data_IF_319045401103
#
_entry.id   IF_319045401103
#
_cell.length_a   1.000
_cell.length_b   1.000
_cell.length_c   1.000
_cell.angle_alpha   90.00
_cell.angle_beta   90.00
_cell.angle_gamma   90.00
#
_symmetry.space_group_name_H-M   'P 1'
#
loop_
_entity.id
_entity.type
_entity.pdbx_description
1 polymer ?
#
# COMPACT_ATOMS: atom_id res chain seq x y z
N UNK A 1 6.96 -3.45 -27.63
CA UNK A 1 6.34 -3.69 -26.00
C UNK A 1 4.86 -4.30 -26.34
N UNK A 2 4.98 -5.90 -25.86
CA UNK A 2 3.50 -6.42 -26.02
C UNK A 2 2.52 -5.45 -24.99
N UNK A 3 0.98 -5.27 -25.14
CA UNK A 3 -0.06 -4.79 -24.21
C UNK A 3 0.38 -5.07 -22.92
N UNK A 4 0.32 -6.35 -22.69
CA UNK A 4 0.41 -7.04 -21.35
C UNK A 4 1.02 -8.51 -21.62
N UNK A 5 1.70 -8.62 -20.26
CA UNK A 5 2.85 -10.40 -20.72
C UNK A 5 1.48 -11.38 -20.91
N UNK A 6 1.68 -11.79 -21.38
CA UNK A 6 0.20 -13.55 -21.30
C UNK A 6 0.62 -14.33 -20.14
N UNK A 7 -0.03 -15.23 -19.61
CA UNK A 7 0.05 -15.84 -18.13
C UNK A 7 0.94 -16.97 -18.94
N UNK A 8 1.12 -17.25 -20.38
CA UNK A 8 2.06 -18.28 -20.74
C UNK A 8 3.23 -17.71 -20.61
N UNK A 9 3.61 -16.57 -21.00
CA UNK A 9 4.80 -15.74 -20.83
C UNK A 9 5.39 -15.27 -19.34
N UNK A 10 4.98 -15.46 -19.03
CA UNK A 10 4.63 -14.79 -17.32
C UNK A 10 6.10 -15.40 -16.58
N UNK A 11 6.33 -16.77 -16.60
CA UNK A 11 7.45 -17.31 -16.10
C UNK A 11 8.87 -16.46 -16.28
N UNK A 12 8.96 -16.22 -18.10
CA UNK A 12 10.29 -15.67 -18.61
C UNK A 12 10.21 -14.07 -18.36
N UNK A 13 9.13 -13.69 -18.58
CA UNK A 13 8.74 -11.88 -18.68
C UNK A 13 8.29 -11.12 -17.64
N UNK A 14 7.67 -11.86 -16.63
CA UNK A 14 7.51 -11.36 -15.60
C UNK A 14 8.31 -9.85 -15.03
N UNK A 15 7.75 -8.81 -14.72
CA UNK A 15 8.51 -7.90 -14.31
C UNK A 15 9.34 -6.78 -15.98
N UNK A 16 9.08 -7.42 -16.72
CA UNK A 16 8.98 -6.36 -17.69
C UNK A 16 7.92 -5.40 -17.70
N UNK A 17 8.77 -4.39 -18.52
CA UNK A 17 7.66 -2.63 -18.81
C UNK A 17 7.01 -3.72 -20.36
N UNK A 18 5.79 -3.11 -20.37
CA UNK A 18 4.89 -3.13 -21.04
C UNK A 18 4.59 -2.09 -21.43
N UNK A 19 3.53 -1.83 -22.74
CA UNK A 19 3.16 -1.05 -23.75
C UNK A 19 2.52 -0.33 -22.48
N UNK A 20 0.97 -0.93 -21.33
CA UNK A 20 0.36 -0.28 -20.93
C UNK A 20 1.17 0.32 -19.58
N UNK A 21 2.13 -0.63 -19.11
CA UNK A 21 3.16 -0.11 -18.02
C UNK A 21 3.74 1.53 -18.40
N UNK A 22 4.17 1.47 -19.61
CA UNK A 22 5.15 2.82 -20.03
C UNK A 22 3.89 3.61 -20.04
N UNK A 23 2.74 3.94 -20.28
CA UNK A 23 1.83 4.18 -20.41
C UNK A 23 1.26 5.08 -19.36
N UNK A 24 0.71 4.00 -18.47
CA UNK A 24 0.62 4.68 -17.20
C UNK A 24 1.70 5.05 -16.05
N UNK A 25 3.15 5.08 -16.43
CA UNK A 25 4.09 5.44 -15.97
C UNK A 25 4.00 6.74 -16.14
N UNK A 26 4.55 7.04 -17.90
CA UNK A 26 3.86 8.46 -18.36
C UNK A 26 2.89 9.18 -17.83
N UNK A 27 1.93 8.85 -17.79
CA UNK A 27 1.08 9.41 -16.83
C UNK A 27 0.90 9.70 -15.39
N UNK A 28 1.53 9.11 -14.68
CA UNK A 28 1.91 9.06 -13.40
C UNK A 28 3.03 10.30 -12.85
N UNK A 29 4.06 10.58 -14.17
CA UNK A 29 5.36 11.11 -14.46
C UNK A 29 4.96 12.62 -14.39
N UNK A 30 3.99 12.78 -15.43
CA UNK A 30 3.08 13.82 -15.94
C UNK A 30 2.65 14.15 -15.04
N UNK A 31 1.87 13.82 -14.18
CA UNK A 31 0.96 14.47 -13.19
C UNK A 31 1.83 14.65 -11.83
N UNK A 32 2.91 13.67 -12.05
CA UNK A 32 4.21 14.66 -10.52
C UNK A 32 4.11 15.66 -10.70
N UNK A 33 5.12 15.80 -11.87
CA UNK A 33 5.74 17.53 -13.10
C UNK A 33 4.81 18.58 -12.47
N UNK A 34 3.45 18.05 -13.07
CA UNK A 34 2.44 18.75 -12.56
C UNK A 34 1.86 19.67 -11.21
N UNK A 35 1.99 19.11 -10.35
CA UNK A 35 1.89 18.82 -9.02
C UNK A 35 2.59 20.50 -8.49
N UNK A 36 1.97 20.85 -7.44
CA UNK A 36 2.27 22.16 -6.86
C UNK A 36 3.81 21.95 -6.53
N UNK A 37 4.65 21.04 -6.25
CA UNK A 37 5.72 21.12 -6.01
C UNK A 37 6.82 21.42 -6.78
N UNK A 38 6.50 20.96 -8.13
CA UNK A 38 7.29 21.79 -9.17
C UNK A 38 7.15 22.70 -10.08
N UNK A 39 5.06 22.71 -10.38
CA UNK A 39 4.74 23.41 -10.53
C UNK A 39 3.51 24.58 -9.93
N UNK A 40 4.24 25.92 -9.69
CA UNK A 40 4.29 26.73 -8.65
C UNK A 40 4.72 28.16 -9.26
N UNK A 41 4.70 29.29 -8.59
CA UNK A 41 4.98 30.87 -8.74
C UNK A 41 6.19 30.94 -8.04
N UNK A 42 6.57 30.07 -6.83
CA UNK A 42 7.41 29.95 -5.96
C UNK A 42 7.97 28.20 -5.59
N UNK A 43 9.73 28.52 -5.83
CA UNK A 43 9.90 27.28 -5.29
C UNK A 43 9.45 26.98 -3.65
N UNK A 44 9.27 25.82 -3.73
CA UNK A 44 9.09 24.87 -2.68
C UNK A 44 9.84 25.02 -1.07
N UNK A 45 11.03 25.09 -1.66
CA UNK A 45 12.34 25.62 -0.68
C UNK A 45 13.12 26.73 -1.60
N UNK A 46 13.64 27.44 -0.68
CA UNK A 46 14.69 28.45 -1.21
C UNK A 46 16.07 28.20 -1.02
N UNK A 47 16.89 28.73 -2.08
CA UNK A 47 18.29 28.13 -1.97
C UNK A 47 18.85 27.85 -3.57
N UNK A 48 20.18 27.54 -3.44
CA UNK A 48 21.04 27.46 -4.73
C UNK A 48 20.57 26.23 -5.98
N UNK A 49 19.68 25.28 -5.96
CA UNK A 49 19.08 24.29 -6.52
C UNK A 49 17.57 25.35 -6.91
N UNK A 50 17.30 25.58 -5.95
CA UNK A 50 15.73 26.62 -6.88
C UNK A 50 16.07 27.05 -8.01
N UNK A 51 17.07 28.35 -7.47
CA UNK A 51 17.68 29.59 -8.05
C UNK A 51 18.15 28.65 -9.47
N UNK A 52 19.24 28.32 -9.44
CA UNK A 52 19.02 27.25 -10.57
C UNK A 52 18.39 26.38 -11.62
N UNK A 53 16.83 26.36 -11.22
CA UNK A 53 15.59 25.73 -11.57
C UNK A 53 15.90 24.42 -11.97
N UNK A 54 16.63 23.32 -10.45
CA UNK A 54 16.94 22.36 -10.76
C UNK A 54 15.82 21.31 -9.84
N UNK A 55 14.61 22.09 -9.18
CA UNK A 55 13.75 21.43 -8.34
C UNK A 55 12.06 21.66 -8.84
N UNK A 56 12.49 23.11 -9.67
CA UNK A 56 11.27 23.37 -9.98
C UNK A 56 11.13 24.09 -11.02
N UNK A 57 10.00 24.21 -12.07
CA UNK A 57 10.43 24.81 -13.36
C UNK A 57 10.40 26.63 -13.43
N UNK A 58 10.72 27.09 -11.99
CA UNK A 58 10.44 28.81 -12.19
C UNK A 58 8.84 29.24 -12.39
N UNK A 59 8.07 28.53 -12.81
CA UNK A 59 6.76 29.11 -12.82
C UNK A 59 5.20 28.31 -12.78
N UNK A 60 4.25 28.43 -12.72
CA UNK A 60 3.34 28.10 -12.67
C UNK A 60 3.02 27.72 -14.54
N UNK A 61 2.31 26.67 -14.92
CA UNK A 61 2.00 26.80 -15.74
C UNK A 61 0.96 25.70 -15.86
N UNK A 62 -0.67 26.13 -16.67
CA UNK A 62 -1.56 25.16 -16.64
C UNK A 62 -1.55 24.04 -17.62
N UNK A 63 -0.90 24.32 -18.66
CA UNK A 63 -0.31 22.93 -19.23
C UNK A 63 0.43 21.58 -18.75
N UNK A 64 1.09 21.94 -17.89
CA UNK A 64 1.34 20.58 -17.28
C UNK A 64 0.41 19.59 -16.78
N UNK A 65 -0.88 20.41 -16.43
CA UNK A 65 -2.23 19.90 -15.96
C UNK A 65 -2.73 19.02 -17.22
N UNK A 66 -2.97 19.66 -18.07
CA UNK A 66 -3.39 19.35 -19.37
C UNK A 66 -2.61 18.15 -19.96
N UNK A 67 -1.63 18.31 -20.37
CA UNK A 67 -0.50 16.99 -20.37
C UNK A 67 -0.96 16.00 -19.35
N UNK A 68 -0.81 15.94 -18.06
CA UNK A 68 -1.14 14.90 -17.52
C UNK A 68 -2.09 14.07 -17.60
N UNK A 69 -4.09 15.12 -18.10
CA UNK A 69 -4.88 14.55 -18.40
C UNK A 69 -4.83 14.27 -19.63
N UNK A 70 -4.26 14.65 -20.45
CA UNK A 70 -4.38 14.33 -22.13
C UNK A 70 -3.35 12.83 -21.95
N UNK A 71 -2.54 12.13 -20.97
CA UNK A 71 -1.76 10.98 -20.87
C UNK A 71 -2.59 9.88 -20.40
N UNK A 72 -3.23 10.29 -19.03
CA UNK A 72 -4.46 9.51 -18.56
C UNK A 72 -5.77 9.03 -19.60
N UNK A 73 -5.84 10.12 -20.10
CA UNK A 73 -7.05 9.60 -21.44
C UNK A 73 -6.48 8.83 -22.50
N UNK A 74 -5.06 9.01 -22.85
CA UNK A 74 -4.56 8.35 -23.96
C UNK A 74 -4.58 6.84 -23.24
N UNK A 75 -4.09 6.47 -21.96
CA UNK A 75 -3.99 5.31 -21.26
C UNK A 75 -5.41 4.68 -21.38
N UNK A 76 -6.50 5.43 -20.91
CA UNK A 76 -7.67 4.74 -21.06
C UNK A 76 -8.18 4.23 -22.23
N UNK A 77 -8.17 5.09 -23.28
CA UNK A 77 -8.64 4.91 -25.02
C UNK A 77 -8.13 3.40 -25.62
N UNK A 78 -6.55 3.39 -24.57
CA UNK A 78 -5.88 2.30 -24.88
C UNK A 78 -6.21 1.04 -24.25
N UNK A 79 -6.57 1.09 -23.12
CA UNK A 79 -7.60 0.30 -22.02
C UNK A 79 -8.61 -0.36 -22.85
N UNK A 80 -9.46 0.75 -23.27
CA UNK A 80 -10.88 0.18 -23.94
C UNK A 80 -10.56 -0.43 -25.55
N UNK A 81 -9.37 -0.07 -25.86
CA UNK A 81 -9.25 -0.89 -27.07
C UNK A 81 -8.27 -2.16 -27.12
N UNK A 82 -7.55 -2.13 -26.04
CA UNK A 82 -6.78 -3.26 -25.93
C UNK A 82 -6.84 -4.64 -24.90
N UNK A 83 -8.25 -3.77 -24.32
CA UNK A 83 -8.91 -5.06 -22.48
C UNK A 83 -7.84 -5.01 -22.63
N UNK A 84 -7.82 -6.13 -21.27
CA UNK A 84 -6.99 -6.95 -20.35
C UNK A 84 -6.82 -5.92 -18.98
N UNK A 85 -6.79 -4.97 -18.75
CA UNK A 85 -6.26 -4.16 -17.60
C UNK A 85 -7.96 -3.56 -17.29
N UNK A 86 -8.27 -4.02 -15.78
CA UNK A 86 -9.70 -3.27 -15.24
C UNK A 86 -9.08 -3.22 -13.77
N UNK A 87 -10.32 -2.59 -13.10
CA UNK A 87 -10.31 -3.16 -11.58
C UNK A 87 -10.59 -4.15 -11.18
N UNK A 88 -9.94 -4.93 -10.15
CA UNK A 88 -9.86 -6.34 -9.69
C UNK A 88 -11.29 -5.99 -8.58
N UNK A 89 -12.57 -7.15 -9.22
CA UNK A 89 -14.14 -6.76 -8.13
C UNK A 89 -14.01 -7.70 -7.26
N UNK A 90 -15.11 -7.65 -6.49
CA UNK A 90 -15.35 -8.53 -5.61
C UNK A 90 -15.82 -9.99 -5.92
N UNK A 91 -16.40 -10.04 -6.94
CA UNK A 91 -16.79 -10.78 -8.50
C UNK A 91 -15.76 -12.17 -9.37
N UNK A 92 -14.77 -11.59 -8.83
CA UNK A 92 -13.45 -12.04 -9.53
C UNK A 92 -12.73 -12.47 -8.69
N UNK A 93 -13.09 -12.41 -7.36
CA UNK A 93 -12.13 -13.49 -6.48
C UNK A 93 -13.40 -14.92 -5.50
N UNK A 94 -12.19 -15.44 -5.27
CA UNK A 94 -12.97 -16.34 -4.18
C UNK A 94 -11.92 -16.71 -2.90
N UNK A 95 -12.86 -16.40 -1.84
CA UNK A 95 -14.03 -16.00 -1.31
C UNK A 95 -14.27 -14.30 -2.00
N UNK A 96 -15.47 -13.99 -2.62
CA UNK A 96 -15.84 -13.18 -2.96
C UNK A 96 -15.94 -12.07 -1.58
N UNK A 97 -15.51 -10.72 -1.98
CA UNK A 97 -15.55 -9.51 -1.00
C UNK A 97 -14.48 -8.50 -1.72
N UNK A 98 -15.39 -7.16 -1.42
CA UNK A 98 -13.90 -5.90 -1.07
C UNK A 98 -12.43 -6.50 -0.95
N UNK A 99 -12.46 -6.93 0.27
CA UNK A 99 -11.20 -7.07 1.13
C UNK A 99 -10.41 -8.14 0.40
N UNK A 100 -10.76 -9.28 -0.49
CA UNK A 100 -10.10 -9.91 -1.04
C UNK A 100 -9.78 -9.78 -2.28
N UNK A 101 -10.73 -8.71 -3.25
CA UNK A 101 -10.51 -8.25 -4.51
C UNK A 101 -9.72 -7.40 -4.19
N UNK A 102 -8.97 -6.28 -3.11
CA UNK A 102 -7.83 -5.67 -3.04
C UNK A 102 -7.02 -6.60 -2.48
N UNK A 103 -6.42 -7.16 -1.78
CA UNK A 103 -5.56 -8.45 -1.90
C UNK A 103 -5.15 -9.15 -3.19
N UNK A 104 -6.03 -9.60 -4.10
CA UNK A 104 -5.71 -9.80 -4.92
C UNK A 104 -5.13 -9.02 -5.76
N UNK A 105 -5.31 -8.06 -6.10
CA UNK A 105 -5.17 -6.73 -7.20
C UNK A 105 -3.97 -6.39 -6.75
N UNK A 106 -3.36 -6.33 -5.15
CA UNK A 106 -2.03 -6.29 -4.71
C UNK A 106 -1.23 -7.26 -4.48
N UNK A 107 -1.83 -8.64 -3.94
CA UNK A 107 -0.29 -9.33 -4.12
C UNK A 107 -0.82 -10.77 -5.28
N UNK A 108 -1.38 -10.95 -5.85
CA UNK A 108 -1.45 -11.87 -7.02
C UNK A 108 -0.61 -11.22 -8.07
N UNK A 109 0.38 -11.77 -8.86
CA UNK A 109 1.16 -11.87 -10.01
C UNK A 109 -0.21 -11.42 -11.37
N UNK A 110 0.60 -10.61 -11.96
CA UNK A 110 -0.45 -10.73 -13.55
C UNK A 110 -1.61 -9.94 -13.20
N UNK A 111 -2.27 -9.38 -12.24
CA UNK A 111 -3.72 -9.13 -11.74
C UNK A 111 -3.88 -8.21 -13.24
N UNK A 112 -4.99 -7.96 -13.36
CA UNK A 112 -5.97 -7.04 -14.40
C UNK A 112 -5.27 -5.72 -13.80
N UNK A 113 -5.15 -5.30 -12.59
CA UNK A 113 -4.52 -4.00 -12.43
C UNK A 113 -2.77 -3.55 -12.01
N UNK A 114 -2.06 -4.55 -12.83
CA UNK A 114 -0.73 -4.86 -11.95
C UNK A 114 0.05 -4.33 -13.29
N UNK A 115 -0.02 -2.78 -13.38
CA UNK A 115 0.86 -2.21 -14.96
C UNK A 115 2.41 -2.55 -14.95
N UNK A 116 3.06 -2.49 -13.45
CA UNK A 116 4.53 -2.37 -13.36
C UNK A 116 4.86 -3.20 -12.36
N UNK A 117 5.58 -3.85 -12.36
CA UNK A 117 5.62 -5.41 -11.06
C UNK A 117 7.60 -5.49 -11.15
N UNK A 118 7.61 -5.17 -10.25
CA UNK A 118 9.58 -5.57 -10.11
C UNK A 118 9.64 -7.18 -9.46
N UNK A 119 10.32 -8.05 -10.36
CA UNK A 119 10.54 -9.43 -10.11
C UNK A 119 11.86 -9.21 -9.15
N UNK A 120 11.71 -9.50 -7.54
CA UNK A 120 12.84 -9.98 -6.88
C UNK A 120 13.09 -10.97 -6.63
N UNK A 121 14.18 -11.97 -7.30
CA UNK A 121 14.61 -13.14 -7.19
C UNK A 121 14.53 -13.21 -5.60
N UNK A 122 14.35 -14.74 -5.22
CA UNK A 122 14.69 -15.18 -3.89
C UNK A 122 16.19 -14.98 -3.42
N UNK A 123 16.12 -13.42 -2.68
CA UNK A 123 17.83 -13.09 -2.58
C UNK A 123 17.89 -13.76 -0.99
N UNK A 124 16.75 -14.68 -0.56
CA UNK A 124 17.15 -15.01 0.69
C UNK A 124 18.02 -16.35 0.87
N UNK A 125 19.17 -16.03 1.61
CA UNK A 125 20.43 -17.47 1.68
C UNK A 125 19.45 -17.73 3.04
N UNK A 126 19.75 -19.00 3.64
CA UNK A 126 19.04 -19.59 4.77
C UNK A 126 19.21 -18.86 6.05
N UNK A 127 19.92 -17.71 6.40
CA UNK A 127 20.46 -16.94 7.61
C UNK A 127 19.66 -15.66 7.13
N UNK A 128 18.55 -15.32 6.28
CA UNK A 128 18.01 -13.87 5.87
C UNK A 128 16.76 -14.39 6.57
N UNK A 129 16.48 -13.23 7.79
CA UNK A 129 14.69 -13.20 8.37
C UNK A 129 13.86 -13.11 7.58
N UNK A 130 12.82 -14.02 7.58
CA UNK A 130 11.28 -13.20 6.40
C UNK A 130 11.17 -11.71 6.76
N UNK A 131 10.45 -11.30 6.08
CA UNK A 131 10.03 -10.35 5.94
C UNK A 131 8.88 -10.34 7.33
N UNK A 132 8.33 -11.27 7.63
CA UNK A 132 7.27 -11.10 8.73
C UNK A 132 7.58 -11.26 9.85
N UNK A 133 8.89 -11.94 9.96
CA UNK A 133 9.58 -11.68 11.21
C UNK A 133 10.26 -10.35 11.42
N UNK A 134 10.20 -9.11 10.72
CA UNK A 134 10.68 -8.04 10.58
C UNK A 134 9.87 -7.07 10.86
N UNK A 135 8.58 -7.67 10.54
CA UNK A 135 7.55 -6.96 10.44
C UNK A 135 6.64 -6.94 11.80
N UNK A 136 6.47 -8.45 12.21
CA UNK A 136 5.89 -8.80 13.12
C UNK A 136 6.80 -8.76 14.53
N UNK A 137 7.87 -9.31 14.74
CA UNK A 137 8.59 -9.39 15.77
C UNK A 137 9.31 -8.56 15.96
N UNK A 138 10.08 -7.69 15.18
CA UNK A 138 11.36 -6.94 15.18
C UNK A 138 10.61 -5.32 15.19
N UNK A 139 9.29 -5.05 14.76
CA UNK A 139 8.51 -4.22 14.89
C UNK A 139 9.42 -2.89 13.70
N UNK A 140 10.19 -3.71 13.29
CA UNK A 140 10.49 -2.79 12.04
C UNK A 140 10.42 -2.04 10.86
N UNK A 141 9.01 -2.66 10.68
CA UNK A 141 7.84 -2.29 9.67
C UNK A 141 6.48 -1.70 10.62
N UNK A 142 6.62 -0.81 11.36
CA UNK A 142 5.64 -0.50 12.25
C UNK A 142 4.89 1.09 11.46
N UNK A 143 3.49 0.70 11.21
CA UNK A 143 2.84 1.61 10.89
C UNK A 143 2.45 2.90 11.58
N UNK A 144 2.44 4.21 11.74
CA UNK A 144 1.54 5.10 12.64
C UNK A 144 0.55 4.81 12.71
N UNK A 145 -0.09 5.38 14.17
CA UNK A 145 -1.51 5.81 14.47
C UNK A 145 -2.41 6.63 13.93
N UNK A 146 -1.63 7.82 13.39
CA UNK A 146 -2.22 8.52 12.15
C UNK A 146 -2.91 7.90 11.15
N UNK A 147 -1.72 6.90 10.37
CA UNK A 147 -2.29 6.06 9.13
C UNK A 147 -3.31 4.90 9.29
N UNK A 148 -3.49 4.79 10.41
CA UNK A 148 -4.26 3.68 11.22
C UNK A 148 -5.83 4.39 11.12
N UNK A 149 -5.51 5.60 11.95
CA UNK A 149 -6.74 7.00 11.54
C UNK A 149 -7.53 6.86 10.73
N UNK A 150 -6.95 7.15 9.54
CA UNK A 150 -7.27 7.43 8.18
C UNK A 150 -8.12 6.60 7.59
N UNK A 151 -7.95 5.57 8.31
CA UNK A 151 -9.31 4.49 7.30
C UNK A 151 -10.57 4.61 7.95
N UNK A 152 -11.66 4.69 7.03
CA UNK A 152 -12.71 5.21 7.75
C UNK A 152 -13.40 3.73 8.10
N UNK A 153 -14.90 3.94 8.84
CA UNK A 153 -15.70 3.11 9.34
C UNK A 153 -16.38 2.49 7.96
N UNK A 154 -16.68 1.62 8.19
CA UNK A 154 -17.36 0.82 6.72
C UNK A 154 -18.43 1.01 6.01
N UNK A 155 -19.00 2.28 6.37
CA UNK A 155 -20.61 3.48 6.35
C UNK A 155 -19.24 4.59 5.20
N UNK A 156 -18.08 5.00 5.52
CA UNK A 156 -17.51 5.62 5.29
C UNK A 156 -17.19 6.96 6.13
N UNK A 157 -17.63 6.78 6.96
CA UNK A 157 -17.54 8.13 8.00
C UNK A 157 -16.11 7.76 8.61
N UNK A 158 -15.47 9.04 8.96
CA UNK A 158 -13.86 9.23 9.64
C UNK A 158 -14.63 8.68 11.13
N UNK A 159 -13.45 8.10 11.11
CA UNK A 159 -12.76 7.24 12.40
C UNK A 159 -12.86 8.27 13.75
N UNK A 160 -13.42 8.26 14.72
CA UNK A 160 -13.03 8.68 15.90
C UNK A 160 -13.17 8.47 17.32
N UNK A 161 -12.24 8.84 17.51
CA UNK A 161 -11.81 8.04 18.86
C UNK A 161 -12.33 8.48 20.16
N UNK A 162 -12.94 9.57 19.79
CA UNK A 162 -13.79 9.94 21.40
C UNK A 162 -15.37 9.64 21.02
N UNK A 163 -15.61 8.80 19.96
CA UNK A 163 -17.10 8.21 19.84
C UNK A 163 -16.69 6.84 20.51
N UNK A 164 -17.77 6.28 21.45
CA UNK A 164 -17.87 5.12 22.14
C UNK A 164 -17.68 3.64 21.88
N UNK A 165 -19.15 4.06 20.08
CA UNK A 165 -19.30 2.71 19.88
C UNK A 165 -17.79 2.56 19.03
N UNK A 166 -17.40 3.47 18.50
CA UNK A 166 -15.59 3.71 18.03
C UNK A 166 -14.59 3.20 18.44
N UNK A 167 -14.79 2.97 19.86
CA UNK A 167 -13.49 2.98 20.51
C UNK A 167 -14.14 1.66 21.37
N UNK A 168 -15.27 1.29 21.49
CA UNK A 168 -15.47 -0.30 21.97
C UNK A 168 -14.53 -1.44 21.28
N UNK A 169 -14.58 -1.25 19.86
CA UNK A 169 -14.22 -2.13 19.23
C UNK A 169 -13.60 -1.83 18.31
N UNK A 170 -11.97 -0.89 17.85
CA UNK A 170 -11.42 -0.07 16.99
C UNK A 170 -11.32 -0.62 15.39
N UNK A 171 -11.37 -2.30 16.01
CA UNK A 171 -11.01 -2.95 14.54
C UNK A 171 -11.93 -3.29 13.84
N UNK A 172 -13.15 -3.20 14.21
CA UNK A 172 -14.79 -3.64 13.53
C UNK A 172 -15.23 -2.60 12.87
N UNK A 173 -16.02 -2.92 12.13
CA UNK A 173 -17.08 -1.93 11.27
C UNK A 173 -16.05 -1.02 10.68
N UNK A 174 -14.90 -1.65 10.05
CA UNK A 174 -13.94 -0.65 9.53
C UNK A 174 -13.95 -0.60 7.99
N UNK A 175 -13.71 0.72 7.37
CA UNK A 175 -12.75 -0.12 5.61
C UNK A 175 -12.58 -1.26 5.08
N UNK A 176 -12.59 -1.95 4.52
CA UNK A 176 -11.56 -3.66 4.41
C UNK A 176 -10.45 -3.32 3.90
N UNK A 177 -9.79 -2.30 3.56
CA UNK A 177 -8.40 -1.86 3.38
C UNK A 177 -7.73 -2.04 4.78
N UNK A 178 -8.47 -1.91 5.68
CA UNK A 178 -7.53 -1.61 6.92
C UNK A 178 -7.32 -2.89 7.01
N UNK A 179 -7.78 -4.18 7.35
CA UNK A 179 -7.33 -5.51 7.42
C UNK A 179 -6.46 -6.09 6.50
N UNK A 180 -6.82 -5.56 5.23
CA UNK A 180 -5.02 -5.90 4.03
C UNK A 180 -4.18 -5.16 4.41
N UNK A 181 -4.17 -3.52 5.10
CA UNK A 181 -3.08 -3.01 5.50
C UNK A 181 -2.53 -3.38 6.06
N UNK A 182 -2.92 -3.89 7.77
CA UNK A 182 -2.11 -4.25 8.49
C UNK A 182 -2.74 -5.58 9.03
N UNK A 183 -1.57 -6.23 10.38
CA UNK A 183 -2.23 -7.52 11.04
C UNK A 183 -3.08 -6.59 11.88
N UNK A 184 -3.98 -7.38 12.45
CA UNK A 184 -4.49 -7.44 13.71
C UNK A 184 -4.59 -8.68 14.60
N UNK A 185 -4.95 -7.96 15.33
CA UNK A 185 -5.04 -9.00 16.98
C UNK A 185 -5.93 -10.36 16.44
N UNK A 186 -5.68 -11.83 16.26
CA UNK A 186 -7.05 -12.39 15.67
C UNK A 186 -7.24 -12.70 14.49
N UNK A 187 -6.23 -12.28 13.60
CA UNK A 187 -6.29 -12.13 11.87
C UNK A 187 -5.69 -13.26 11.43
N UNK A 188 -6.04 -13.77 9.94
CA UNK A 188 -5.49 -14.80 9.77
C UNK A 188 -4.41 -14.45 8.83
N UNK A 189 -3.10 -14.58 9.35
CA UNK A 189 -1.97 -14.09 8.86
C UNK A 189 -0.59 -15.39 8.68
N UNK A 190 -0.48 -15.95 7.20
CA UNK A 190 0.47 -16.76 6.92
C UNK A 190 -0.22 -18.45 7.80
N UNK A 191 -1.51 -18.23 7.25
CA UNK A 191 -1.89 -19.98 7.92
C UNK A 191 -2.06 -20.12 9.29
N UNK A 192 -2.04 -18.90 10.33
CA UNK A 192 -2.40 -18.84 11.72
C UNK A 192 -3.03 -17.78 12.03
N UNK A 193 -3.62 -18.05 12.98
CA UNK A 193 -3.88 -16.72 13.90
C UNK A 193 -2.97 -15.65 14.73
N UNK A 194 -3.22 -14.62 14.41
CA UNK A 194 -1.84 -13.72 14.60
C UNK A 194 -2.85 -12.79 16.29
N UNK A 195 -1.79 -13.22 16.93
CA UNK A 195 -1.55 -12.66 18.35
C UNK A 195 -0.67 -11.25 18.38
N UNK A 196 -0.84 -10.63 18.53
CA UNK A 196 -0.38 -9.04 18.45
C UNK A 196 -0.69 -8.57 19.39
N UNK A 197 -1.52 -8.65 20.48
CA UNK A 197 -2.03 -7.93 21.66
C UNK A 197 -0.85 -7.94 23.37
N UNK A 198 -0.95 -6.20 23.26
CA UNK A 198 -0.09 -6.16 24.41
C UNK A 198 -0.41 -6.53 25.63
N UNK A 199 0.26 -6.95 26.20
CA UNK A 199 0.42 -7.43 27.87
C UNK A 199 0.12 -6.19 28.77
N UNK A 200 -0.97 -5.73 29.48
CA UNK A 200 -1.05 -5.31 30.48
C UNK A 200 -0.45 -5.36 31.81
N UNK A 201 0.76 -5.01 32.21
CA UNK A 201 1.59 -5.40 33.12
C UNK A 201 0.71 -5.26 34.66
N UNK A 202 -0.14 -4.56 34.70
CA UNK A 202 -0.95 -4.82 36.10
C UNK A 202 -2.34 -5.91 36.34
N UNK A 203 -2.46 -6.20 34.74
CA UNK A 203 -3.78 -6.87 34.25
C UNK A 203 -3.38 -8.20 33.18
N UNK A 204 -2.59 -8.72 33.99
CA UNK A 204 -1.75 -10.23 32.78
C UNK A 204 -2.83 -11.08 32.93
N UNK A 205 -3.40 -11.07 33.39
CA UNK A 205 -4.64 -12.27 33.85
C UNK A 205 -5.80 -12.14 32.66
N UNK A 206 -6.23 -11.27 32.07
CA UNK A 206 -7.18 -10.34 31.36
C UNK A 206 -6.70 -10.17 30.30
N UNK A 207 -5.60 -9.72 30.06
CA UNK A 207 -4.94 -9.26 29.10
C UNK A 207 -3.43 -9.78 28.85
N UNK A 208 -3.35 -10.93 29.04
CA UNK A 208 -1.67 -11.77 28.62
C UNK A 208 -1.33 -10.90 27.04
N UNK A 209 0.19 -11.09 27.01
CA UNK A 209 0.75 -10.59 26.33
C UNK A 209 0.23 -12.20 24.88
N UNK A 210 -0.18 -11.21 23.63
CA UNK A 210 -0.17 -11.92 22.12
C UNK A 210 1.30 -12.94 22.04
N UNK A 211 1.18 -14.06 21.39
CA UNK A 211 1.83 -14.95 21.02
C UNK A 211 3.07 -14.22 19.85
N UNK A 212 2.78 -13.20 19.43
CA UNK A 212 3.50 -12.39 18.44
C UNK A 212 4.04 -11.16 18.89
N UNK A 213 3.52 -11.12 19.88
CA UNK A 213 4.07 -9.61 21.15
C UNK A 213 5.03 -9.96 21.64
N UNK A 214 6.37 -9.26 21.74
CA UNK A 214 7.90 -9.59 21.81
C UNK A 214 8.13 -8.78 22.92
N UNK A 215 7.24 -9.16 24.38
CA UNK A 215 8.00 -8.52 25.56
C UNK A 215 8.79 -8.65 26.48
N UNK A 216 9.97 -9.84 25.87
CA UNK A 216 11.39 -10.15 26.36
C UNK A 216 12.62 -9.85 25.92
N UNK A 217 12.60 -8.75 24.87
CA UNK A 217 13.60 -8.10 24.62
C UNK A 217 13.32 -6.57 24.75
N UNK A 218 13.79 -6.29 25.39
CA UNK A 218 13.92 -4.40 25.67
C UNK A 218 14.94 -3.76 24.69
N UNK A 219 15.37 -4.46 23.67
CA UNK A 219 16.35 -3.71 22.50
C UNK A 219 15.45 -4.13 21.22
N UNK A 220 15.04 -2.77 20.67
CA UNK A 220 14.48 -2.17 19.80
C UNK A 220 13.39 -3.15 18.32
N UNK A 221 12.71 -3.92 19.05
CA UNK A 221 12.12 -5.56 18.60
C UNK A 221 10.68 -5.46 19.40
N UNK A 222 10.24 -4.33 19.73
CA UNK A 222 8.43 -4.33 20.08
C UNK A 222 7.75 -3.80 19.14
N UNK A 223 6.94 -3.97 19.06
CA UNK A 223 5.90 -3.17 18.16
C UNK A 223 5.29 -2.03 19.02
N UNK A 224 6.02 -1.25 18.60
CA UNK A 224 5.97 0.08 19.03
C UNK A 224 4.52 0.67 19.17
N UNK A 225 3.92 0.53 17.87
CA UNK A 225 2.29 1.19 18.09
C UNK A 225 0.93 -0.06 18.04
N UNK A 226 1.80 -1.14 18.35
CA UNK A 226 0.98 -2.36 18.62
C UNK A 226 0.00 -2.78 17.05
N UNK A 227 0.52 -1.92 16.29
CA UNK A 227 0.61 -2.39 14.84
C UNK A 227 1.14 -2.75 13.64
N UNK A 228 0.80 -3.88 13.34
CA UNK A 228 1.94 -4.03 12.28
C UNK A 228 1.45 -4.34 10.82
N UNK A 229 2.60 -4.03 9.84
CA UNK A 229 2.02 -3.90 8.52
C UNK A 229 2.24 -5.19 7.45
N UNK A 230 0.61 -5.84 6.98
CA UNK A 230 0.84 -6.80 6.12
C UNK A 230 1.36 -6.37 4.69
N UNK A 231 1.11 -5.14 4.27
CA UNK A 231 1.82 -5.52 3.12
C UNK A 231 3.52 -4.51 3.03
#
# INVERSE_FOLDING_TARGET
FPWHISEAEMSNWDGRLTKAGAMGLKARVLLFVASPLFNNDEPYFQGAASEALMTWFGNYDRERWKHAMDACEAFFKAVDSNGFYKLVEKEDVNPSGYRYAFRAAYFDRGTTETLISVRRENYYKANQQPYTNQSIRWGAICPTKEYFDMFPTADGDNFDWSNPEHTKNPFMNRDPRLSETFILDGDLFQNRTAGVTQEKPDDKENYPAGRDWNVGQVTAKSLLTGLSCRK
#
